data_IF_178802458429
#
_entry.id   IF_178802458429
#
_cell.length_a   1.000
_cell.length_b   1.000
_cell.length_c   1.000
_cell.angle_alpha   90.00
_cell.angle_beta   90.00
_cell.angle_gamma   90.00
#
_symmetry.space_group_name_H-M   'P 1'
#
loop_
_entity.id
_entity.type
_entity.pdbx_description
1 polymer ?
#
# COMPACT_ATOMS: atom_id res chain seq x y z
N UNK A 1 22.46 27.28 -5.60
CA UNK A 1 21.76 26.35 -4.98
C UNK A 1 20.08 26.64 -5.18
N UNK A 2 19.17 25.60 -5.57
CA UNK A 2 17.99 25.81 -5.38
C UNK A 2 17.38 25.29 -4.68
N UNK A 3 16.77 26.42 -3.56
CA UNK A 3 15.66 25.84 -2.38
C UNK A 3 14.36 26.12 -2.89
N UNK A 4 13.91 24.79 -2.44
CA UNK A 4 12.35 24.32 -2.62
C UNK A 4 11.88 24.51 -0.99
N UNK A 5 10.82 25.46 -0.96
CA UNK A 5 10.16 25.54 0.24
C UNK A 5 8.25 25.43 0.19
N UNK A 6 8.54 24.26 0.52
CA UNK A 6 7.04 23.59 0.35
C UNK A 6 6.28 23.70 1.60
N UNK A 7 5.09 24.70 1.78
CA UNK A 7 4.66 25.15 2.48
C UNK A 7 2.80 24.77 2.34
N UNK A 8 2.27 24.14 3.52
CA UNK A 8 1.21 23.16 3.62
C UNK A 8 0.53 23.83 4.38
N UNK A 9 -0.36 24.99 4.07
CA UNK A 9 -1.30 25.57 5.24
C UNK A 9 -2.34 24.59 5.43
N UNK A 10 -2.35 23.80 6.84
CA UNK A 10 -3.60 23.30 7.35
C UNK A 10 -4.14 23.61 8.69
N UNK A 11 -5.86 23.47 8.73
CA UNK A 11 -6.56 23.95 9.66
C UNK A 11 -5.95 23.43 11.36
N UNK A 12 -6.60 24.02 11.99
CA UNK A 12 -5.95 24.00 13.46
C UNK A 12 -7.33 21.83 13.64
N UNK A 13 -7.77 21.92 13.05
CA UNK A 13 -8.81 20.27 13.39
C UNK A 13 -7.81 19.46 12.82
N UNK A 14 -6.87 20.03 11.77
CA UNK A 14 -5.91 19.11 10.91
C UNK A 14 -4.91 18.75 11.14
N UNK A 15 -3.97 19.90 12.34
CA UNK A 15 -2.94 19.89 12.56
C UNK A 15 -2.34 18.92 13.46
N UNK A 16 -3.33 18.32 14.19
CA UNK A 16 -2.75 17.12 15.21
C UNK A 16 -2.52 16.02 14.40
N UNK A 17 -3.28 15.65 13.39
CA UNK A 17 -2.63 14.80 12.50
C UNK A 17 -1.40 14.29 11.70
N UNK A 18 -0.64 15.39 12.16
CA UNK A 18 0.55 15.90 11.32
C UNK A 18 1.57 15.52 12.51
N UNK A 19 1.38 15.69 13.27
CA UNK A 19 2.01 15.43 15.10
C UNK A 19 2.52 14.19 14.91
N UNK A 20 3.83 14.24 15.10
CA UNK A 20 4.51 13.09 14.94
C UNK A 20 4.91 11.90 14.05
N UNK A 21 4.22 12.32 13.03
CA UNK A 21 4.14 11.39 11.44
C UNK A 21 5.20 12.56 10.28
N UNK A 22 5.54 11.18 10.04
CA UNK A 22 6.55 11.71 8.29
C UNK A 22 5.48 11.91 7.31
N UNK A 23 5.51 12.86 6.82
CA UNK A 23 5.02 13.21 5.14
C UNK A 23 5.97 12.44 4.26
N UNK A 24 5.08 11.94 3.30
CA UNK A 24 5.90 11.43 2.52
C UNK A 24 5.43 11.87 1.24
N UNK A 25 6.40 12.74 0.41
CA UNK A 25 6.31 13.11 -0.59
C UNK A 25 6.15 12.93 -1.88
N UNK A 26 5.34 12.51 -2.89
CA UNK A 26 5.33 11.64 -4.34
C UNK A 26 5.12 12.73 -4.98
N UNK A 27 6.37 13.01 -5.86
CA UNK A 27 6.25 13.58 -7.24
C UNK A 27 5.78 12.60 -8.52
N UNK A 28 4.66 13.14 -8.74
CA UNK A 28 3.77 12.72 -9.99
C UNK A 28 3.32 13.51 -11.32
N UNK A 29 3.55 12.90 -12.38
CA UNK A 29 3.04 13.90 -13.37
C UNK A 29 1.24 13.68 -13.60
N UNK A 30 0.75 14.74 -14.00
CA UNK A 30 -0.63 14.96 -13.81
C UNK A 30 -1.63 13.52 -14.02
N UNK A 31 -0.71 13.02 -15.20
CA UNK A 31 -1.35 11.32 -15.58
C UNK A 31 -1.19 10.43 -14.40
N UNK A 32 0.15 10.54 -14.08
CA UNK A 32 0.20 9.43 -12.51
C UNK A 32 -0.80 9.92 -11.59
N UNK A 33 -0.85 10.91 -11.18
CA UNK A 33 -1.99 11.80 -9.86
C UNK A 33 -3.19 11.24 -10.96
N UNK A 34 -3.92 11.10 -11.74
CA UNK A 34 -5.21 10.66 -12.11
C UNK A 34 -5.47 9.06 -12.05
N UNK A 35 -4.73 8.54 -12.61
CA UNK A 35 -4.34 6.69 -12.84
C UNK A 35 -4.04 6.54 -11.10
N UNK A 36 -3.69 6.92 -10.05
CA UNK A 36 -2.97 6.66 -8.59
C UNK A 36 -3.85 6.24 -7.93
N UNK A 37 -5.33 7.07 -7.68
CA UNK A 37 -6.29 6.86 -7.17
C UNK A 37 -7.07 4.98 -7.60
N UNK A 38 -7.26 5.08 -9.21
CA UNK A 38 -7.98 3.87 -9.39
C UNK A 38 -6.97 2.60 -9.24
N UNK A 39 -5.50 2.91 -9.37
CA UNK A 39 -4.35 1.48 -9.21
C UNK A 39 -4.35 1.40 -7.37
N UNK A 40 -4.93 2.41 -6.74
CA UNK A 40 -4.27 2.32 -5.26
C UNK A 40 -5.48 1.07 -4.83
N UNK A 41 -6.67 1.72 -5.14
CA UNK A 41 -8.13 1.00 -5.10
C UNK A 41 -8.12 -0.95 -5.59
N UNK A 42 -7.29 -1.12 -6.81
CA UNK A 42 -7.53 -2.02 -6.94
C UNK A 42 -6.41 -2.87 -6.40
N UNK A 43 -4.92 -2.48 -6.07
CA UNK A 43 -3.84 -2.93 -5.09
C UNK A 43 -4.83 -3.30 -3.52
N UNK A 44 -5.61 -2.34 -3.09
CA UNK A 44 -6.12 -2.57 -2.03
C UNK A 44 -7.07 -3.52 -1.87
N UNK A 45 -8.25 -3.55 -3.10
CA UNK A 45 -9.15 -5.15 -3.43
C UNK A 45 -8.21 -6.52 -3.76
N UNK A 46 -7.00 -6.35 -4.32
CA UNK A 46 -6.54 -7.30 -4.61
C UNK A 46 -6.25 -7.97 -2.79
N UNK A 47 -5.80 -7.41 -2.40
CA UNK A 47 -5.23 -7.97 -0.73
C UNK A 47 -5.96 -8.39 -0.08
N UNK A 48 -7.63 -7.53 -0.08
CA UNK A 48 -8.72 -8.13 0.63
C UNK A 48 -9.09 -9.44 0.11
N UNK A 49 -9.05 -9.83 -1.30
CA UNK A 49 -9.74 -11.45 -1.88
C UNK A 49 -8.42 -11.80 -1.05
N UNK A 50 -7.22 -11.49 -1.73
CA UNK A 50 -6.12 -12.87 -0.50
C UNK A 50 -6.52 -12.99 0.40
N UNK A 51 -6.23 -12.04 1.13
CA UNK A 51 -6.32 -12.37 3.08
C UNK A 51 -7.74 -13.09 2.71
N UNK A 52 -8.75 -12.82 2.05
CA UNK A 52 -10.32 -14.11 2.23
C UNK A 52 -9.98 -15.16 2.05
N UNK A 53 -9.50 -15.40 0.49
CA UNK A 53 -8.66 -16.70 -0.09
C UNK A 53 -8.04 -17.50 0.88
N UNK A 54 -7.00 -16.85 1.35
CA UNK A 54 -5.97 -17.39 2.26
C UNK A 54 -6.41 -18.52 3.76
N UNK A 55 -7.53 -17.49 4.35
CA UNK A 55 -8.48 -17.73 5.64
C UNK A 55 -9.52 -19.45 4.99
N UNK A 56 -9.71 -18.76 3.62
CA UNK A 56 -9.96 -20.37 3.26
C UNK A 56 -9.63 -21.28 2.66
N UNK A 57 -8.73 -21.15 2.59
CA UNK A 57 -7.54 -22.57 2.39
C UNK A 57 -7.16 -22.85 3.42
N UNK A 58 -6.45 -21.89 4.61
CA UNK A 58 -6.12 -22.37 5.93
C UNK A 58 -7.14 -23.03 7.05
N UNK A 59 -8.25 -22.74 6.92
CA UNK A 59 -9.85 -23.60 7.26
C UNK A 59 -10.16 -24.59 6.58
N UNK A 60 -9.81 -25.01 5.17
CA UNK A 60 -10.22 -26.48 4.50
C UNK A 60 -8.49 -27.06 4.71
N UNK A 61 -7.45 -26.81 5.22
CA UNK A 61 -6.41 -27.83 5.42
C UNK A 61 -6.83 -27.93 6.88
N UNK A 62 -7.12 -27.43 7.96
CA UNK A 62 -7.66 -27.17 9.21
C UNK A 62 -8.77 -28.66 9.03
N UNK A 63 -9.69 -28.85 8.50
CA UNK A 63 -10.84 -29.16 8.91
C UNK A 63 -11.16 -30.30 7.79
N UNK A 64 -10.10 -30.32 6.48
CA UNK A 64 -10.33 -31.74 5.35
C UNK A 64 -8.83 -32.10 5.09
N UNK A 65 -7.77 -31.67 5.48
CA UNK A 65 -6.47 -32.05 5.42
C UNK A 65 -5.79 -31.64 3.78
N UNK A 66 -4.85 -31.83 3.30
CA UNK A 66 -4.05 -30.89 1.94
C UNK A 66 -4.50 -31.97 0.56
N UNK A 67 -5.45 -32.94 0.69
CA UNK A 67 -5.62 -33.59 -0.26
C UNK A 67 -7.02 -33.37 -0.76
N UNK A 68 -7.30 -32.41 -0.28
CA UNK A 68 -8.97 -32.05 -0.79
C UNK A 68 -8.77 -30.77 -2.45
N UNK A 69 -9.30 -31.75 -3.16
CA UNK A 69 -10.03 -31.18 -4.66
C UNK A 69 -10.31 -29.79 -4.67
N UNK A 70 -10.90 -29.62 -3.76
CA UNK A 70 -11.21 -27.60 -4.10
C UNK A 70 -10.25 -26.95 -3.66
N UNK A 71 -8.77 -27.41 -2.85
CA UNK A 71 -7.44 -26.87 -2.88
C UNK A 71 -7.31 -25.93 -4.10
N UNK A 72 -6.91 -26.86 -4.97
CA UNK A 72 -6.60 -26.20 -6.29
C UNK A 72 -7.63 -25.00 -6.65
N UNK A 73 -9.06 -24.94 -6.85
CA UNK A 73 -9.81 -24.03 -7.04
C UNK A 73 -9.67 -23.25 -6.13
N UNK A 74 -9.65 -22.71 -4.76
CA UNK A 74 -9.50 -21.87 -4.30
C UNK A 74 -7.79 -21.13 -4.73
N UNK A 75 -6.73 -21.97 -5.18
CA UNK A 75 -5.48 -21.48 -5.60
C UNK A 75 -5.60 -20.93 -6.83
N UNK A 76 -6.95 -21.18 -7.61
CA UNK A 76 -6.85 -20.40 -9.36
C UNK A 76 -7.84 -19.42 -8.47
N UNK A 77 -8.71 -19.11 -7.81
CA UNK A 77 -9.59 -17.85 -7.20
C UNK A 77 -8.25 -16.82 -6.47
N UNK A 78 -7.11 -17.43 -6.12
CA UNK A 78 -5.92 -16.49 -5.79
C UNK A 78 -5.01 -15.97 -7.17
N UNK A 79 -5.14 -16.81 -7.88
CA UNK A 79 -4.31 -16.97 -9.05
C UNK A 79 -5.06 -15.80 -10.02
N UNK A 80 -5.77 -15.86 -10.26
CA UNK A 80 -6.63 -14.34 -11.34
C UNK A 80 -6.31 -13.18 -10.99
N UNK A 81 -7.20 -12.57 -10.05
CA UNK A 81 -6.75 -11.34 -8.98
C UNK A 81 -5.05 -10.92 -8.97
N UNK A 82 -4.14 -11.77 -8.44
CA UNK A 82 -2.79 -11.27 -8.71
C UNK A 82 -2.25 -10.98 -9.99
N UNK A 83 -2.91 -11.60 -11.12
CA UNK A 83 -2.17 -11.30 -12.27
C UNK A 83 -2.55 -10.19 -12.88
N UNK A 84 -4.23 -9.92 -12.44
CA UNK A 84 -4.61 -8.49 -12.85
C UNK A 84 -3.92 -7.34 -12.03
N UNK A 85 -3.92 -7.88 -11.34
CA UNK A 85 -2.73 -6.97 -9.80
C UNK A 85 -1.30 -6.14 -10.02
N UNK A 86 -0.92 -7.52 -10.67
CA UNK A 86 0.78 -7.49 -11.02
C UNK A 86 1.22 -5.82 -11.51
N UNK A 87 0.23 -5.30 -12.09
CA UNK A 87 0.57 -4.42 -13.20
C UNK A 87 0.19 -3.00 -12.24
N UNK A 88 -0.65 -3.09 -11.72
CA UNK A 88 -0.67 -2.08 -10.74
C UNK A 88 -0.26 -1.96 -9.47
N UNK A 89 0.36 -3.01 -8.91
CA UNK A 89 1.11 -3.11 -7.79
C UNK A 89 2.71 -2.52 -8.58
N UNK A 90 3.05 -3.46 -9.64
CA UNK A 90 4.43 -2.09 -10.33
C UNK A 90 4.28 -0.96 -10.51
N UNK A 91 3.05 -0.20 -11.03
CA UNK A 91 3.02 0.69 -10.93
C UNK A 91 3.41 1.81 -9.51
N UNK A 92 2.28 0.96 -8.66
CA UNK A 92 2.39 1.91 -7.42
C UNK A 92 3.76 2.13 -6.90
N UNK A 93 4.48 0.90 -6.86
CA UNK A 93 5.75 0.40 -6.15
C UNK A 93 6.66 1.16 -6.71
N UNK A 94 7.00 1.76 -8.22
CA UNK A 94 7.43 2.55 -8.79
C UNK A 94 7.29 4.07 -8.22
N UNK A 95 6.08 4.67 -8.23
CA UNK A 95 6.09 5.67 -7.27
C UNK A 95 6.31 6.32 -6.08
N UNK A 96 6.44 4.39 -5.43
CA UNK A 96 6.55 4.51 -3.92
C UNK A 96 8.33 4.98 -3.72
N UNK A 97 8.87 4.08 -4.65
CA UNK A 97 10.06 4.31 -4.96
C UNK A 97 10.59 5.89 -4.88
N UNK A 98 9.65 6.45 -5.86
CA UNK A 98 10.41 8.51 -6.07
C UNK A 98 9.47 8.65 -4.86
N UNK A 99 9.14 8.55 -3.89
CA UNK A 99 8.44 9.16 -2.85
C UNK A 99 9.71 9.74 -1.80
N UNK A 100 9.37 10.56 -1.62
CA UNK A 100 10.87 11.13 0.19
C UNK A 100 10.27 11.19 0.92
N UNK A 101 10.42 10.77 2.60
CA UNK A 101 9.94 10.92 3.49
C UNK A 101 10.88 11.65 4.47
N UNK A 102 9.98 13.10 4.49
CA UNK A 102 10.42 14.59 5.34
C UNK A 102 9.81 13.76 7.03
N UNK A 103 10.22 14.51 8.08
CA UNK A 103 9.73 14.35 9.40
C UNK A 103 10.60 12.94 9.83
N UNK A 104 11.36 12.16 9.61
CA UNK A 104 11.70 10.99 9.97
C UNK A 104 13.46 11.62 10.97
N UNK A 105 13.30 12.49 11.54
CA UNK A 105 14.18 12.58 12.40
C UNK A 105 14.29 11.48 13.47
N UNK A 106 15.76 10.62 13.06
CA UNK A 106 15.82 10.04 14.46
C UNK A 106 16.22 10.82 15.68
N UNK A 107 15.07 10.21 16.34
CA UNK A 107 15.18 10.40 17.97
C UNK A 107 16.62 10.03 18.65
N UNK A 108 17.52 10.78 18.03
CA UNK A 108 18.88 11.09 18.71
C UNK A 108 18.43 11.52 20.45
N UNK A 109 18.28 10.65 21.36
CA UNK A 109 17.99 11.43 22.68
C UNK A 109 19.37 12.37 22.92
N UNK A 110 19.34 13.79 22.21
CA UNK A 110 19.79 14.61 23.00
C UNK A 110 19.40 14.84 24.19
N UNK A 111 20.18 13.51 24.96
CA UNK A 111 20.78 13.49 26.15
C UNK A 111 21.64 14.67 26.94
N UNK A 112 21.60 15.72 27.72
CA UNK A 112 21.85 17.02 28.60
C UNK A 112 21.95 18.21 27.58
#
# INVERSE_FOLDING_TARGET
MTEIVIRIPVSDDIAPLFEGKAIMVMPLSDEEADQLPAALSQVSKTFEINCKSLATLDQVLETRGSDEPDIAKTLNMLKAPNRNAVGFMGFVQKLFRRSVLLGLHKTEKRLQ
#
